data_IF_401940288838
#
_entry.id   IF_401940288838
#
_cell.length_a   1.000
_cell.length_b   1.000
_cell.length_c   1.000
_cell.angle_alpha   90.00
_cell.angle_beta   90.00
_cell.angle_gamma   90.00
#
_symmetry.space_group_name_H-M   'P 1'
#
loop_
_entity.id
_entity.type
_entity.pdbx_description
1 polymer ?
#
# COMPACT_ATOMS: atom_id res chain seq x y z
N UNK A 1 -8.22 -3.42 10.85
CA UNK A 1 -6.94 -2.70 12.15
C UNK A 1 -5.72 -3.31 11.84
N UNK A 2 -5.00 -2.31 12.05
CA UNK A 2 -3.43 -2.67 11.46
C UNK A 2 -2.94 -2.40 13.30
N UNK A 3 -2.30 -3.74 13.95
CA UNK A 3 -1.81 -3.69 15.26
C UNK A 3 -0.24 -3.85 14.80
N UNK A 4 0.39 -3.43 15.62
CA UNK A 4 2.26 -3.52 16.10
C UNK A 4 2.04 -4.20 17.14
N UNK A 5 3.18 -5.28 17.24
CA UNK A 5 3.29 -6.43 18.80
C UNK A 5 4.12 -6.40 18.77
N UNK A 6 5.44 -6.53 20.05
CA UNK A 6 6.42 -6.79 20.29
C UNK A 6 5.83 -7.81 21.20
N UNK A 7 6.12 -9.41 20.76
CA UNK A 7 5.73 -10.43 21.62
C UNK A 7 6.83 -11.05 22.15
N UNK A 8 6.72 -11.87 23.79
CA UNK A 8 7.12 -12.56 24.59
C UNK A 8 7.04 -13.76 24.66
N UNK A 9 7.37 -14.62 25.13
CA UNK A 9 6.82 -16.58 25.66
C UNK A 9 5.75 -15.93 26.69
N UNK A 10 5.26 -14.57 27.41
CA UNK A 10 3.85 -14.68 28.39
C UNK A 10 2.99 -13.63 27.75
N UNK A 11 3.27 -12.72 26.89
CA UNK A 11 2.74 -11.45 27.14
C UNK A 11 3.21 -10.39 24.89
N UNK A 12 1.72 -10.36 24.71
CA UNK A 12 2.16 -9.47 23.71
C UNK A 12 2.03 -7.96 24.36
N UNK A 13 2.55 -7.11 24.01
CA UNK A 13 2.63 -5.58 24.07
C UNK A 13 2.44 -4.64 22.66
N UNK A 14 1.43 -3.93 22.07
CA UNK A 14 0.98 -3.95 21.23
C UNK A 14 0.49 -2.61 21.07
N UNK A 15 0.74 -1.60 20.10
CA UNK A 15 0.15 -0.38 19.75
C UNK A 15 -0.73 -0.55 18.30
N UNK A 16 -2.32 0.40 18.58
CA UNK A 16 -3.28 -0.52 17.79
C UNK A 16 -3.11 0.91 17.28
N UNK A 17 -3.53 0.90 15.63
CA UNK A 17 -3.99 1.77 14.51
C UNK A 17 -4.81 1.64 14.08
N UNK A 18 -6.30 2.07 14.33
CA UNK A 18 -7.39 1.51 14.20
C UNK A 18 -8.34 2.06 12.94
N UNK A 19 -7.46 3.41 12.90
CA UNK A 19 -7.89 4.48 11.81
C UNK A 19 -7.59 4.46 10.73
N UNK A 20 -6.35 3.30 10.58
CA UNK A 20 -5.64 3.11 9.42
C UNK A 20 -6.33 2.42 8.24
N UNK A 21 -6.70 2.26 6.98
CA UNK A 21 -7.52 1.10 5.86
C UNK A 21 -6.59 1.07 5.21
N UNK A 22 -6.28 -0.33 4.46
CA UNK A 22 -5.30 -0.58 3.46
C UNK A 22 -6.59 -0.80 2.25
N UNK A 23 -7.39 -0.72 2.22
CA UNK A 23 -8.65 -1.75 0.97
C UNK A 23 -9.13 -0.58 0.43
N UNK A 24 -8.52 0.81 0.03
CA UNK A 24 -8.89 1.67 -0.77
C UNK A 24 -8.29 1.53 -2.09
N UNK A 25 -7.61 0.67 -2.67
CA UNK A 25 -7.39 0.07 -3.78
C UNK A 25 -5.96 1.16 -4.12
N UNK A 26 -5.72 2.03 -3.36
CA UNK A 26 -4.23 2.30 -3.63
C UNK A 26 -3.14 1.87 -2.75
N UNK A 27 -1.91 2.73 -3.25
CA UNK A 27 -0.76 1.67 -3.04
C UNK A 27 -0.44 2.95 -1.75
N UNK A 28 -0.05 1.40 -0.82
CA UNK A 28 0.30 2.20 0.93
C UNK A 28 2.14 1.77 1.57
N UNK A 29 2.57 2.68 1.88
CA UNK A 29 3.78 1.81 2.82
C UNK A 29 3.31 1.96 3.66
N UNK A 30 3.71 1.07 4.70
CA UNK A 30 4.00 0.51 6.18
C UNK A 30 5.11 0.50 6.76
N UNK A 31 5.70 1.50 7.22
CA UNK A 31 7.55 1.14 8.13
C UNK A 31 7.35 1.33 9.63
N UNK A 32 7.81 0.30 10.20
CA UNK A 32 7.84 -0.07 11.62
C UNK A 32 8.95 0.59 11.82
N UNK A 33 9.22 1.03 12.62
CA UNK A 33 11.02 2.16 13.43
C UNK A 33 10.97 1.74 14.71
N UNK A 34 11.72 0.88 14.79
CA UNK A 34 12.14 0.11 16.52
C UNK A 34 13.19 1.26 16.56
N UNK A 35 13.60 2.29 17.35
CA UNK A 35 14.90 3.40 18.11
C UNK A 35 14.84 2.90 19.39
N UNK A 36 16.55 1.96 19.29
CA UNK A 36 17.03 1.93 20.55
C UNK A 36 17.36 3.22 21.58
N UNK A 37 16.79 3.09 22.64
CA UNK A 37 17.50 3.78 23.76
C UNK A 37 18.89 4.21 23.87
N UNK A 38 19.90 5.37 24.32
CA UNK A 38 20.82 5.41 24.87
C UNK A 38 21.12 5.02 25.65
N UNK A 39 22.47 4.57 25.94
CA UNK A 39 23.20 3.17 26.98
C UNK A 39 22.64 3.66 28.48
N UNK A 40 22.61 4.62 28.61
CA UNK A 40 22.10 4.95 30.42
C UNK A 40 21.17 5.43 30.44
N UNK A 41 20.16 6.19 29.65
CA UNK A 41 18.19 6.78 30.29
C UNK A 41 17.86 6.87 29.05
N UNK A 42 17.75 6.34 27.82
CA UNK A 42 17.22 6.37 26.31
C UNK A 42 16.02 5.26 27.11
N UNK A 43 15.13 5.58 26.26
CA UNK A 43 13.80 4.95 26.55
C UNK A 43 13.80 4.54 24.74
N UNK A 44 13.35 3.16 24.47
CA UNK A 44 12.87 2.46 23.23
C UNK A 44 11.73 2.65 23.04
N UNK A 45 11.93 3.71 21.53
CA UNK A 45 10.67 3.70 21.01
C UNK A 45 10.08 3.32 19.56
N UNK A 46 8.97 3.08 19.94
CA UNK A 46 8.26 2.72 18.18
C UNK A 46 8.02 3.69 17.67
N UNK A 47 7.64 3.60 16.22
CA UNK A 47 7.45 4.59 15.17
C UNK A 47 6.78 4.15 14.59
N UNK A 48 5.58 4.86 14.07
CA UNK A 48 4.73 3.40 12.95
C UNK A 48 4.54 4.85 11.83
N UNK A 49 4.79 4.71 10.37
CA UNK A 49 4.71 5.50 9.71
C UNK A 49 3.69 4.45 8.38
N UNK A 50 3.03 5.66 8.14
CA UNK A 50 1.95 5.33 6.99
C UNK A 50 2.38 6.46 5.68
N UNK A 51 2.76 5.89 4.68
CA UNK A 51 2.71 6.59 3.51
C UNK A 51 3.79 7.78 3.60
N UNK A 52 4.66 7.61 4.41
CA UNK A 52 6.04 8.26 5.05
C UNK A 52 5.37 9.41 5.72
N UNK A 53 4.46 9.02 6.32
CA UNK A 53 3.93 9.68 7.25
C UNK A 53 3.80 9.11 8.70
N UNK A 54 4.37 10.04 9.83
CA UNK A 54 4.31 9.78 11.30
C UNK A 54 2.84 9.73 11.70
N UNK A 55 2.48 8.03 11.82
CA UNK A 55 1.12 7.94 12.50
C UNK A 55 0.68 7.83 13.93
N UNK A 56 2.15 7.06 14.63
CA UNK A 56 2.02 7.05 16.44
C UNK A 56 3.41 6.45 16.61
N UNK A 57 3.71 7.07 17.49
CA UNK A 57 4.80 6.63 18.48
C UNK A 57 4.50 6.87 20.01
N UNK A 58 5.23 5.41 20.06
CA UNK A 58 4.90 4.76 21.36
C UNK A 58 5.99 4.28 22.41
N UNK A 59 6.43 3.98 23.61
CA UNK A 59 7.56 3.43 24.21
C UNK A 59 7.27 2.26 24.51
N UNK A 60 7.78 1.48 23.54
CA UNK A 60 7.57 0.04 23.52
C UNK A 60 9.08 -0.53 23.99
N UNK A 61 9.30 -1.84 24.64
CA UNK A 61 10.13 -2.48 24.94
C UNK A 61 10.32 -3.39 23.36
N UNK A 62 11.04 -3.75 23.24
CA UNK A 62 11.99 -4.35 22.22
C UNK A 62 13.48 -5.37 22.29
N UNK A 63 13.52 -6.77 21.97
CA UNK A 63 14.89 -7.37 22.03
C UNK A 63 16.19 -6.70 21.39
N UNK A 64 17.10 -6.78 22.16
CA UNK A 64 18.25 -5.78 21.39
C UNK A 64 18.37 -6.14 19.60
N UNK A 65 18.39 -5.32 18.70
CA UNK A 65 18.64 -5.47 17.72
C UNK A 65 20.33 -6.20 17.65
N UNK A 66 20.99 -6.43 18.40
CA UNK A 66 21.94 -7.33 17.83
C UNK A 66 22.07 -8.67 18.27
N UNK A 67 20.82 -8.66 18.67
CA UNK A 67 20.60 -10.33 18.44
C UNK A 67 20.38 -11.20 16.94
N UNK A 68 20.95 -12.09 16.83
CA UNK A 68 21.14 -12.90 15.53
C UNK A 68 19.61 -12.79 14.82
N UNK A 69 19.50 -12.64 13.28
CA UNK A 69 18.41 -12.47 12.85
C UNK A 69 18.11 -13.76 12.55
N UNK A 70 16.31 -14.56 13.01
CA UNK A 70 16.64 -16.47 13.15
C UNK A 70 15.46 -16.48 12.12
N UNK A 71 14.53 -15.77 12.12
CA UNK A 71 13.00 -16.06 11.16
C UNK A 71 12.35 -14.77 10.98
N UNK A 72 11.50 -14.50 9.30
CA UNK A 72 10.67 -13.71 9.29
C UNK A 72 9.49 -14.38 8.34
N UNK A 73 8.87 -14.53 8.43
CA UNK A 73 7.18 -14.66 8.07
C UNK A 73 6.49 -13.41 7.65
N UNK A 74 6.21 -13.16 5.95
CA UNK A 74 5.39 -12.18 5.63
C UNK A 74 4.05 -12.83 4.99
N UNK A 75 2.87 -12.25 5.52
CA UNK A 75 1.71 -12.94 5.43
C UNK A 75 0.42 -13.56 6.57
N UNK A 76 -0.26 -13.40 6.38
CA UNK A 76 -1.11 -14.42 7.56
C UNK A 76 -0.13 -15.61 7.99
N UNK A 77 0.27 -15.66 9.62
CA UNK A 77 0.66 -16.77 10.11
C UNK A 77 -0.56 -17.88 10.10
N UNK A 78 -0.17 -18.75 9.34
CA UNK A 78 -1.59 -19.96 9.08
C UNK A 78 -1.48 -20.88 10.34
N UNK A 79 -1.68 -21.93 10.09
CA UNK A 79 -2.14 -22.45 11.85
C UNK A 79 -0.92 -22.29 12.63
N UNK A 80 0.23 -21.82 12.43
CA UNK A 80 1.49 -21.88 12.93
C UNK A 80 1.26 -20.98 14.07
N UNK A 81 0.49 -20.47 14.36
CA UNK A 81 0.46 -19.07 15.51
C UNK A 81 -0.90 -19.19 16.54
N UNK A 82 -1.88 -20.49 16.27
CA UNK A 82 -2.29 -20.98 17.13
C UNK A 82 -1.93 -21.77 18.30
N UNK A 83 -1.55 -21.67 19.28
CA UNK A 83 -0.82 -22.09 20.29
C UNK A 83 -2.57 -22.35 21.30
N UNK A 84 -3.08 -23.10 20.54
CA UNK A 84 -4.45 -23.20 21.46
C UNK A 84 -3.85 -24.59 22.79
N UNK A 85 -3.17 -23.91 23.68
CA UNK A 85 -3.11 -25.23 24.26
C UNK A 85 -4.11 -26.17 24.18
N UNK A 86 -3.78 -26.94 23.83
CA UNK A 86 -4.88 -28.19 23.91
C UNK A 86 -4.51 -29.21 24.83
N UNK A 87 -4.81 -28.66 26.21
CA UNK A 87 -5.23 -29.54 27.80
C UNK A 87 -6.36 -30.34 27.64
N UNK A 88 -5.52 -32.10 27.49
CA UNK A 88 -6.64 -32.90 27.04
C UNK A 88 -7.28 -32.75 28.28
N UNK A 89 -8.67 -32.35 28.40
CA UNK A 89 -9.73 -32.56 29.66
C UNK A 89 -10.17 -33.98 29.40
N UNK A 90 -10.19 -34.75 30.04
CA UNK A 90 -11.58 -35.78 29.89
C UNK A 90 -13.24 -35.37 30.40
N UNK A 91 -13.94 -35.66 29.76
CA UNK A 91 -15.53 -35.44 29.92
C UNK A 91 -16.11 -35.56 31.27
N UNK A 92 -16.81 -34.22 31.67
CA UNK A 92 -18.00 -34.38 32.36
C UNK A 92 -18.68 -32.82 32.62
N UNK A 93 -19.80 -33.07 32.35
CA UNK A 93 -21.39 -32.44 33.03
C UNK A 93 -21.13 -31.12 33.67
N UNK A 94 -22.22 -30.17 32.74
CA UNK A 94 -22.90 -29.07 33.03
C UNK A 94 -22.59 -28.45 34.83
N UNK A 95 -22.55 -27.25 34.57
CA UNK A 95 -22.99 -26.65 36.24
C UNK A 95 -23.08 -24.98 35.56
N UNK A 96 -23.91 -24.09 35.66
CA UNK A 96 -24.42 -22.68 35.45
C UNK A 96 -24.08 -21.95 36.88
N UNK A 97 -23.46 -21.07 36.97
CA UNK A 97 -23.04 -20.05 38.23
C UNK A 97 -22.77 -18.78 37.75
N UNK A 98 -23.78 -17.32 37.32
CA UNK A 98 -23.42 -16.64 37.44
C UNK A 98 -22.72 -15.99 38.71
N UNK A 99 -21.79 -15.04 39.01
CA UNK A 99 -21.15 -14.02 39.96
C UNK A 99 -20.96 -12.98 39.52
N UNK A 100 -21.77 -11.78 40.37
CA UNK A 100 -21.59 -10.74 39.72
C UNK A 100 -20.13 -10.17 40.68
N UNK A 101 -19.27 -9.13 40.05
CA UNK A 101 -19.25 -7.56 41.02
C UNK A 101 -17.53 -8.08 41.73
N UNK A 102 -16.76 -7.00 40.83
CA UNK A 102 -16.09 -6.04 42.41
C UNK A 102 -15.15 -4.48 41.25
N UNK A 103 -15.60 -3.46 41.75
CA UNK A 103 -15.18 -2.48 41.78
C UNK A 103 -13.61 -2.46 42.73
N UNK A 104 -12.49 -1.57 41.96
CA UNK A 104 -11.65 -0.98 42.62
C UNK A 104 -10.52 -1.16 41.27
N UNK A 105 -9.85 0.38 40.72
CA UNK A 105 -9.65 1.52 42.00
C UNK A 105 -9.03 2.52 40.85
N UNK A 106 -9.89 3.82 41.27
CA UNK A 106 -9.43 4.93 40.10
C UNK A 106 -8.01 5.28 40.99
N UNK A 107 -6.64 5.73 40.26
CA UNK A 107 -5.67 6.18 40.76
C UNK A 107 -5.20 7.37 39.90
N UNK A 108 -5.78 8.43 39.81
CA UNK A 108 -5.01 9.81 39.23
C UNK A 108 -4.14 10.22 40.05
N UNK A 109 -3.38 11.00 38.74
CA UNK A 109 -2.36 11.85 39.56
C UNK A 109 -0.66 12.05 38.38
N UNK A 110 -0.16 12.92 38.52
CA UNK A 110 -0.94 14.54 38.20
C UNK A 110 -0.03 15.26 36.38
N UNK A 111 -0.68 16.00 36.37
CA UNK A 111 -0.18 17.33 34.89
C UNK A 111 1.48 17.46 34.85
N UNK A 112 2.16 17.11 33.92
CA UNK A 112 3.13 17.64 33.57
C UNK A 112 3.40 18.43 32.17
N UNK A 113 4.15 19.28 32.41
CA UNK A 113 3.81 20.87 31.53
C UNK A 113 4.04 20.14 30.10
N UNK A 114 3.69 20.73 29.20
CA UNK A 114 3.16 21.10 27.81
C UNK A 114 4.35 21.33 26.68
N UNK A 115 5.29 20.81 26.17
CA UNK A 115 5.74 21.10 24.76
C UNK A 115 5.65 20.19 23.75
N UNK A 116 6.10 20.41 22.51
CA UNK A 116 5.19 21.14 20.96
C UNK A 116 4.71 19.82 20.83
N UNK A 117 3.88 20.09 19.83
CA UNK A 117 2.83 19.29 18.88
C UNK A 117 4.01 18.02 18.51
N UNK A 118 4.08 16.86 19.20
CA UNK A 118 4.56 15.20 18.81
C UNK A 118 2.98 14.75 18.52
N UNK A 119 3.19 13.65 17.87
CA UNK A 119 1.86 12.59 17.40
C UNK A 119 1.43 12.23 18.42
N UNK A 120 -0.26 12.20 18.95
CA UNK A 120 -0.48 11.36 20.03
C UNK A 120 0.31 10.47 20.69
N UNK A 121 0.99 10.32 21.83
CA UNK A 121 1.65 8.97 22.37
C UNK A 121 0.75 7.95 22.42
N UNK A 122 1.06 7.27 21.94
CA UNK A 122 0.53 5.80 21.88
C UNK A 122 0.40 4.81 23.26
N UNK A 123 -0.95 4.90 23.93
CA UNK A 123 -0.79 3.36 24.97
C UNK A 123 -0.68 2.25 24.54
N UNK A 124 0.44 1.99 25.10
CA UNK A 124 1.22 0.43 25.04
C UNK A 124 -0.03 -0.64 25.38
N UNK A 125 -1.00 -1.32 25.13
CA UNK A 125 -1.49 -2.10 25.60
C UNK A 125 -1.11 -3.88 26.22
N UNK A 126 -1.18 -4.36 27.23
CA UNK A 126 -0.32 -5.50 27.32
C UNK A 126 -1.30 -6.81 27.22
N UNK A 127 -1.83 -7.83 26.26
CA UNK A 127 -2.18 -9.10 26.47
C UNK A 127 -1.73 -10.20 26.93
N UNK A 128 -2.33 -10.81 27.49
CA UNK A 128 -1.56 -12.65 27.53
C UNK A 128 -1.56 -12.95 26.26
N UNK A 129 -0.50 -13.93 25.58
CA UNK A 129 -0.10 -15.02 24.74
C UNK A 129 -1.07 -15.85 24.52
N UNK A 130 -1.59 -15.77 23.91
CA UNK A 130 -3.25 -16.78 23.37
C UNK A 130 -4.07 -16.05 23.43
N UNK A 131 -4.78 -15.02 23.41
CA UNK A 131 -5.95 -14.25 23.69
C UNK A 131 -5.82 -13.32 22.26
N UNK A 132 -4.61 -13.23 21.14
CA UNK A 132 -4.97 -12.44 20.33
C UNK A 132 -6.45 -12.59 19.13
N UNK A 133 -6.62 -13.44 19.50
CA UNK A 133 -7.65 -14.18 18.39
C UNK A 133 -9.18 -13.14 19.24
N UNK A 134 -8.96 -13.69 20.57
CA UNK A 134 -10.52 -13.10 20.89
C UNK A 134 -10.53 -11.62 21.46
N UNK A 135 -9.10 -10.57 21.19
CA UNK A 135 -9.07 -9.11 21.50
C UNK A 135 -8.90 -8.63 20.10
N UNK A 136 -8.02 -9.29 18.89
CA UNK A 136 -8.45 -8.37 17.75
C UNK A 136 -8.78 -9.66 16.37
N UNK A 137 -9.84 -10.28 16.84
CA UNK A 137 -10.35 -11.27 15.70
C UNK A 137 -9.34 -12.12 15.09
N UNK A 138 -10.12 -13.18 14.21
CA UNK A 138 -8.71 -14.70 13.60
C UNK A 138 -7.98 -13.48 12.78
N UNK A 139 -6.92 -13.86 12.56
CA UNK A 139 -5.52 -13.06 11.39
C UNK A 139 -6.57 -13.39 10.00
N UNK A 140 -6.51 -12.07 9.47
CA UNK A 140 -6.73 -12.25 7.98
C UNK A 140 -5.68 -11.50 7.10
N UNK A 141 -5.54 -12.41 6.05
CA UNK A 141 -4.47 -12.00 4.90
C UNK A 141 -4.94 -10.41 4.52
N UNK A 142 -4.21 -9.65 4.44
CA UNK A 142 -4.71 -8.57 3.29
C UNK A 142 -4.71 -8.52 1.87
N UNK A 143 -5.81 -8.61 1.03
CA UNK A 143 -5.92 -8.80 -0.21
C UNK A 143 -5.65 -7.60 -0.73
N UNK A 144 -4.32 -7.96 -2.07
CA UNK A 144 -4.22 -7.26 -3.20
C UNK A 144 -2.24 -7.63 -3.73
N UNK A 145 -1.69 -6.65 -4.33
CA UNK A 145 -0.53 -6.87 -4.81
C UNK A 145 0.55 -6.63 -3.40
N UNK A 146 1.62 -7.64 -3.06
CA UNK A 146 2.21 -6.97 -2.14
C UNK A 146 3.99 -6.37 -3.07
N UNK A 147 4.33 -5.44 -2.50
CA UNK A 147 5.73 -4.81 -3.02
C UNK A 147 7.04 -5.12 -2.92
N UNK A 148 7.78 -4.66 -2.71
CA UNK A 148 8.93 -4.66 -2.13
C UNK A 148 8.67 -4.76 -0.66
N UNK A 149 9.65 -5.84 0.03
CA UNK A 149 9.83 -5.55 1.55
C UNK A 149 11.52 -5.79 2.21
N UNK A 150 11.59 -4.96 2.75
CA UNK A 150 12.93 -4.30 3.33
C UNK A 150 13.03 -4.24 5.07
N UNK A 151 14.17 -5.32 5.38
CA UNK A 151 14.79 -4.95 6.66
C UNK A 151 15.78 -4.50 6.82
N UNK A 152 15.83 -3.49 7.94
CA UNK A 152 17.00 -2.79 8.13
C UNK A 152 17.83 -3.40 8.91
N UNK A 153 19.01 -3.28 9.69
CA UNK A 153 19.35 -3.50 10.70
C UNK A 153 19.78 -2.31 12.18
N UNK A 154 19.64 -1.26 11.19
CA UNK A 154 19.42 0.06 11.86
C UNK A 154 17.97 1.07 11.38
N UNK A 155 18.03 2.12 12.89
CA UNK A 155 16.68 2.79 12.66
C UNK A 155 16.55 3.71 11.33
N UNK A 156 15.45 3.96 10.60
CA UNK A 156 15.79 4.82 9.19
C UNK A 156 15.10 5.79 9.83
N UNK A 157 15.78 7.07 9.44
CA UNK A 157 14.96 9.02 9.74
C UNK A 157 14.28 8.96 8.73
N UNK A 158 13.26 9.60 9.35
CA UNK A 158 11.86 10.17 8.78
C UNK A 158 11.78 10.47 7.05
N UNK A 159 12.83 11.46 6.86
CA UNK A 159 13.10 11.81 5.02
C UNK A 159 13.45 10.60 3.92
N UNK A 160 14.10 10.03 5.24
CA UNK A 160 14.41 8.32 3.88
C UNK A 160 13.34 7.67 3.85
N UNK A 161 12.53 7.44 4.91
CA UNK A 161 11.03 6.88 4.63
C UNK A 161 9.99 7.69 4.03
N UNK A 162 10.25 8.77 3.66
CA UNK A 162 9.16 9.86 3.03
C UNK A 162 9.92 9.50 1.66
N UNK A 163 11.39 9.43 0.82
CA UNK A 163 11.76 9.15 0.03
C UNK A 163 11.42 8.00 -0.52
N UNK A 164 11.26 6.65 0.15
CA UNK A 164 11.06 5.15 0.03
C UNK A 164 9.87 5.30 -0.28
N UNK A 165 8.78 5.80 0.68
CA UNK A 165 7.34 6.05 0.03
C UNK A 165 7.18 6.99 -1.26
N UNK A 166 7.96 7.74 -1.71
CA UNK A 166 7.81 8.36 -3.17
C UNK A 166 8.54 7.89 -4.14
N UNK A 167 9.11 6.91 -3.87
CA UNK A 167 9.74 6.02 -5.19
C UNK A 167 8.51 4.69 -5.70
N UNK A 168 7.05 4.62 -4.83
CA UNK A 168 6.13 4.43 -5.33
C UNK A 168 6.13 2.78 -5.61
N UNK A 169 5.47 1.75 -5.76
CA UNK A 169 5.30 0.44 -5.77
C UNK A 169 6.69 -0.36 -6.61
N UNK A 170 7.12 0.41 -7.83
CA UNK A 170 7.74 -0.71 -8.55
C UNK A 170 8.83 -0.09 -8.84
N UNK A 171 9.71 0.17 -7.66
CA UNK A 171 10.79 1.19 -7.69
C UNK A 171 11.88 0.19 -7.01
N UNK A 172 12.86 -0.74 -7.27
CA UNK A 172 13.80 -1.23 -6.29
C UNK A 172 15.05 0.05 -6.29
N UNK A 173 14.61 0.78 -5.47
CA UNK A 173 15.76 2.13 -5.56
C UNK A 173 17.01 1.61 -4.68
N UNK A 174 16.68 0.79 -3.52
CA UNK A 174 17.70 0.05 -2.42
C UNK A 174 18.89 -0.12 -3.17
N UNK A 175 19.15 -0.64 -4.47
CA UNK A 175 20.19 -1.25 -5.16
C UNK A 175 20.71 -0.16 -5.90
N UNK A 176 20.49 0.93 -6.63
CA UNK A 176 20.91 2.08 -7.32
C UNK A 176 22.11 2.46 -7.07
N UNK A 177 22.93 2.37 -7.55
CA UNK A 177 24.65 3.02 -7.63
C UNK A 177 24.21 4.09 -7.89
N UNK A 178 24.58 5.39 -6.99
CA UNK A 178 24.17 7.06 -7.02
C UNK A 178 22.97 7.48 -6.71
N UNK A 179 21.94 6.39 -6.28
CA UNK A 179 20.61 7.01 -5.60
C UNK A 179 20.91 7.80 -4.61
N UNK A 180 19.81 8.42 -3.54
CA UNK A 180 20.06 9.38 -2.41
C UNK A 180 19.50 8.31 -0.80
N UNK A 181 19.50 6.93 -1.48
CA UNK A 181 19.24 6.13 -0.18
C UNK A 181 20.50 4.68 -0.81
N UNK A 182 21.37 5.31 -1.79
CA UNK A 182 22.35 4.03 -1.69
C UNK A 182 23.33 3.36 -0.12
N UNK A 183 23.31 4.60 0.21
CA UNK A 183 23.57 5.10 1.88
C UNK A 183 22.82 3.78 2.80
N UNK A 184 21.68 3.28 2.03
CA UNK A 184 20.70 1.88 3.44
C UNK A 184 21.35 1.04 2.67
N UNK A 185 21.89 0.35 1.57
CA UNK A 185 21.87 -0.47 0.80
C UNK A 185 23.11 -1.57 2.06
N UNK A 186 23.89 -0.46 2.69
CA UNK A 186 24.70 -1.47 3.20
C UNK A 186 24.41 -1.63 4.62
N UNK A 187 22.83 -0.94 5.16
CA UNK A 187 22.17 -1.21 6.06
C UNK A 187 21.08 -2.30 6.22
N UNK A 188 21.01 -2.52 4.97
CA UNK A 188 20.21 -3.77 4.39
C UNK A 188 20.51 -5.20 4.70
N UNK A 189 19.57 -5.29 5.72
CA UNK A 189 19.59 -7.28 6.44
C UNK A 189 18.77 -8.19 5.44
N UNK A 190 17.87 -7.46 5.13
CA UNK A 190 16.98 -8.22 3.90
C UNK A 190 16.17 -7.98 3.25
N UNK A 191 15.80 -8.30 1.90
CA UNK A 191 15.57 -7.63 0.72
C UNK A 191 14.28 -8.15 -0.02
N UNK A 192 13.44 -8.10 -0.27
CA UNK A 192 12.48 -9.07 -1.10
C UNK A 192 11.96 -8.20 -2.35
N UNK A 193 11.52 -8.30 -3.73
CA UNK A 193 10.94 -8.01 -4.41
C UNK A 193 10.15 -8.77 -5.32
N UNK A 194 8.71 -9.15 -5.36
CA UNK A 194 7.79 -9.81 -6.04
C UNK A 194 8.61 -10.14 -7.25
N UNK A 195 9.51 -9.24 -8.11
CA UNK A 195 9.79 -9.87 -9.37
C UNK A 195 11.39 -10.83 -9.10
N UNK A 196 11.75 -10.62 -7.69
CA UNK A 196 13.06 -11.85 -7.60
C UNK A 196 12.25 -13.17 -6.69
N UNK A 197 11.06 -13.17 -7.52
CA UNK A 197 10.54 -14.74 -6.96
C UNK A 197 10.05 -15.51 -7.91
N UNK A 198 10.47 -16.85 -8.19
CA UNK A 198 10.69 -18.10 -9.08
C UNK A 198 10.14 -19.31 -8.54
N UNK A 199 9.62 -20.22 -8.83
CA UNK A 199 9.08 -21.50 -8.45
C UNK A 199 8.85 -21.39 -6.89
N UNK A 200 8.51 -20.25 -6.31
CA UNK A 200 7.83 -20.51 -4.80
C UNK A 200 9.11 -19.99 -3.99
N UNK A 201 10.46 -19.99 -4.77
CA UNK A 201 11.73 -19.20 -4.03
C UNK A 201 11.72 -17.93 -4.31
N UNK A 202 12.04 -16.80 -2.88
CA UNK A 202 12.31 -15.63 -3.06
C UNK A 202 13.41 -15.17 -2.86
N UNK A 203 14.29 -14.96 -3.50
CA UNK A 203 16.15 -14.15 -3.96
C UNK A 203 15.85 -12.77 -2.55
N UNK A 204 17.29 -13.03 -1.94
CA UNK A 204 17.21 -12.40 -0.58
C UNK A 204 18.34 -11.28 -1.81
N UNK A 205 17.94 -10.14 -2.05
CA UNK A 205 18.72 -9.07 -3.10
C UNK A 205 19.49 -8.22 -1.81
N UNK A 206 19.67 -8.37 -0.54
CA UNK A 206 20.52 -7.80 0.14
C UNK A 206 22.01 -8.02 -0.08
N UNK A 207 22.51 -7.32 0.22
CA UNK A 207 24.18 -7.51 -0.53
C UNK A 207 24.51 -8.57 0.06
N UNK A 208 24.50 -9.50 1.23
CA UNK A 208 24.90 -10.13 2.00
C UNK A 208 23.84 -11.90 1.62
N UNK A 209 23.00 -11.95 1.00
CA UNK A 209 22.51 -12.46 0.38
C UNK A 209 22.19 -13.60 0.76
N UNK A 210 21.94 -14.14 2.41
CA UNK A 210 22.08 -14.72 2.96
C UNK A 210 20.78 -15.52 3.19
N UNK A 211 19.17 -14.84 3.32
CA UNK A 211 18.15 -15.14 3.67
C UNK A 211 17.20 -15.14 2.74
N UNK A 212 18.04 -16.17 1.66
CA UNK A 212 16.50 -16.95 0.62
C UNK A 212 14.99 -16.95 1.12
N UNK A 213 14.07 -16.76 0.83
CA UNK A 213 12.85 -16.90 1.40
C UNK A 213 11.89 -17.87 0.42
N UNK A 214 10.92 -18.57 1.52
CA UNK A 214 10.00 -19.27 0.47
C UNK A 214 8.29 -19.24 0.27
N UNK A 215 7.94 -19.01 -0.84
CA UNK A 215 7.00 -18.23 -0.98
C UNK A 215 5.41 -19.26 -0.70
N UNK A 216 4.48 -19.17 0.15
CA UNK A 216 3.78 -20.27 0.64
C UNK A 216 2.51 -20.22 -0.14
N UNK A 217 2.33 -18.51 -0.38
CA UNK A 217 1.16 -17.96 -0.88
C UNK A 217 0.78 -18.42 -2.19
N UNK A 218 -0.32 -18.19 -2.99
CA UNK A 218 -0.71 -17.91 -4.54
C UNK A 218 0.21 -17.18 -5.07
N UNK A 219 0.68 -17.45 -5.91
CA UNK A 219 1.20 -16.35 -6.74
C UNK A 219 0.49 -15.97 -8.16
N UNK A 220 0.30 -14.72 -7.87
CA UNK A 220 -0.92 -14.46 -9.30
C UNK A 220 0.53 -13.30 -10.23
N UNK A 221 0.76 -13.45 -11.74
CA UNK A 221 1.42 -12.36 -12.80
C UNK A 221 0.03 -11.71 -12.87
N UNK A 222 0.42 -10.45 -12.64
CA UNK A 222 -0.17 -9.59 -13.37
C UNK A 222 0.57 -9.02 -14.56
N UNK A 223 -0.28 -8.91 -15.64
CA UNK A 223 0.08 -8.48 -16.97
C UNK A 223 0.14 -7.04 -16.99
N UNK A 224 0.66 -6.17 -17.53
CA UNK A 224 0.32 -4.76 -18.06
C UNK A 224 -0.50 -4.97 -19.25
N UNK A 225 -1.93 -4.21 -19.07
CA UNK A 225 -2.84 -3.80 -19.58
C UNK A 225 -2.34 -3.60 -21.27
N UNK A 226 -1.53 -2.79 -20.87
CA UNK A 226 -0.74 -2.50 -22.27
C UNK A 226 -0.02 -3.70 -23.20
N UNK A 227 0.23 -4.48 -22.53
CA UNK A 227 1.39 -5.72 -22.72
C UNK A 227 0.08 -6.27 -23.35
N UNK A 228 -1.39 -6.56 -22.54
CA UNK A 228 -2.06 -7.79 -23.33
C UNK A 228 -3.08 -6.98 -24.85
N UNK A 229 -3.08 -5.88 -24.89
CA UNK A 229 -3.91 -5.61 -26.11
C UNK A 229 -2.90 -5.94 -27.18
N UNK A 230 -1.86 -6.17 -27.48
CA UNK A 230 -1.13 -7.14 -28.26
C UNK A 230 -1.68 -8.43 -28.59
N UNK A 231 -2.19 -8.96 -27.22
CA UNK A 231 -3.20 -10.64 -27.85
C UNK A 231 -4.48 -10.42 -28.05
N UNK A 232 -4.76 -8.65 -28.33
CA UNK A 232 -6.31 -8.93 -28.96
C UNK A 232 -6.19 -8.33 -29.93
N UNK A 233 -4.78 -8.41 -31.19
CA UNK A 233 -4.88 -7.51 -32.31
C UNK A 233 -4.68 -6.04 -32.18
N UNK A 234 -3.94 -5.79 -30.95
CA UNK A 234 -3.02 -4.28 -30.85
C UNK A 234 -3.96 -3.18 -30.74
N UNK A 235 -3.87 -1.76 -30.69
CA UNK A 235 -4.30 -0.89 -30.62
C UNK A 235 -5.68 -0.92 -32.17
N UNK A 236 -5.43 -1.22 -32.93
CA UNK A 236 -6.74 -1.28 -34.15
C UNK A 236 -8.08 -2.13 -33.14
N UNK A 237 -7.69 -2.96 -32.09
CA UNK A 237 -8.64 -3.49 -31.62
C UNK A 237 -9.36 -2.69 -30.84
N UNK A 238 -8.83 -1.27 -30.37
CA UNK A 238 -10.03 -0.74 -29.61
C UNK A 238 -10.92 0.26 -31.00
N UNK A 239 -10.76 0.00 -32.15
CA UNK A 239 -11.80 1.24 -32.63
C UNK A 239 -12.95 0.82 -32.90
N UNK A 240 -13.93 -0.64 -32.83
CA UNK A 240 -14.96 -0.87 -32.34
C UNK A 240 -15.78 0.01 -31.12
N UNK A 241 -14.56 0.59 -30.13
CA UNK A 241 -15.21 1.17 -29.03
C UNK A 241 -15.22 2.70 -29.38
N UNK A 242 -14.42 3.08 -30.39
CA UNK A 242 -14.60 4.39 -31.40
C UNK A 242 -16.01 4.56 -31.78
N UNK A 243 -16.52 3.68 -32.65
CA UNK A 243 -17.64 3.18 -32.86
C UNK A 243 -19.15 3.67 -31.90
N UNK A 244 -18.74 2.57 -31.29
CA UNK A 244 -19.74 2.95 -30.10
C UNK A 244 -19.71 4.05 -28.89
N UNK A 245 -18.99 4.87 -29.03
CA UNK A 245 -18.72 6.31 -28.37
C UNK A 245 -19.56 7.05 -28.98
N UNK A 246 -19.13 7.29 -30.98
CA UNK A 246 -19.76 8.23 -31.65
C UNK A 246 -20.88 7.93 -31.82
N UNK A 247 -21.68 6.53 -31.84
CA UNK A 247 -23.27 6.09 -31.96
C UNK A 247 -23.46 6.24 -31.46
N UNK A 248 -23.56 5.73 -29.75
CA UNK A 248 -24.00 6.55 -28.15
C UNK A 248 -24.03 7.73 -27.82
N UNK A 249 -23.51 8.57 -27.99
CA UNK A 249 -23.47 10.54 -28.24
C UNK A 249 -24.70 10.39 -28.75
N UNK A 250 -24.97 10.17 -30.20
CA UNK A 250 -26.41 10.80 -30.52
C UNK A 250 -27.62 10.46 -30.13
N UNK A 251 -27.66 9.40 -29.40
CA UNK A 251 -29.09 8.82 -28.50
C UNK A 251 -29.20 9.47 -27.35
N UNK A 252 -28.06 9.73 -26.66
CA UNK A 252 -27.57 10.93 -25.49
C UNK A 252 -28.09 12.29 -25.77
N UNK A 253 -27.44 12.65 -26.35
CA UNK A 253 -27.83 14.30 -27.03
C UNK A 253 -29.05 14.52 -27.67
N UNK A 254 -30.00 13.53 -28.50
CA UNK A 254 -31.03 13.20 -28.56
C UNK A 254 -32.45 13.26 -27.48
N UNK A 255 -31.83 12.86 -26.23
CA UNK A 255 -32.85 12.51 -25.05
C UNK A 255 -32.48 14.39 -24.28
N UNK A 256 -31.45 15.18 -24.55
CA UNK A 256 -30.59 16.71 -24.08
C UNK A 256 -31.30 17.39 -24.77
N UNK A 257 -31.94 17.34 -26.13
CA UNK A 257 -32.30 18.67 -27.12
C UNK A 257 -33.55 19.39 -26.20
N UNK A 258 -34.29 18.67 -25.52
CA UNK A 258 -35.56 19.04 -24.74
C UNK A 258 -35.40 20.73 -23.03
N UNK A 259 -33.90 20.65 -23.05
CA UNK A 259 -33.46 21.47 -21.60
C UNK A 259 -32.30 22.15 -22.21
N UNK A 260 -32.11 22.95 -23.00
CA UNK A 260 -31.20 24.35 -22.14
C UNK A 260 -30.68 25.17 -23.36
N UNK A 261 -31.52 26.13 -23.85
CA UNK A 261 -31.59 27.30 -24.67
C UNK A 261 -30.70 28.11 -24.17
N UNK A 262 -29.36 28.71 -25.00
CA UNK A 262 -28.89 30.01 -24.59
C UNK A 262 -27.47 30.26 -23.47
N UNK A 263 -26.45 30.38 -24.07
CA UNK A 263 -25.58 31.54 -24.14
C UNK A 263 -24.26 31.90 -25.27
N UNK A 264 -24.04 32.93 -25.26
CA UNK A 264 -23.66 33.95 -26.53
C UNK A 264 -21.94 34.10 -26.66
N UNK A 265 -21.58 33.20 -27.07
CA UNK A 265 -19.68 33.45 -26.71
C UNK A 265 -19.26 32.62 -28.20
N UNK A 266 -19.64 32.66 -29.66
CA UNK A 266 -19.56 32.36 -30.59
C UNK A 266 -19.12 33.00 -31.68
N UNK A 267 -18.78 34.58 -31.04
CA UNK A 267 -18.15 35.69 -32.25
C UNK A 267 -17.00 36.00 -31.43
N UNK A 268 -15.59 35.12 -31.54
CA UNK A 268 -14.09 35.56 -31.51
C UNK A 268 -13.63 35.04 -32.43
N UNK A 269 -13.34 35.26 -33.56
CA UNK A 269 -12.02 34.83 -33.65
C UNK A 269 -10.40 35.50 -33.11
N UNK A 270 -9.64 34.46 -32.81
CA UNK A 270 -8.52 34.66 -32.66
C UNK A 270 -7.48 33.52 -33.02
N UNK A 271 -6.62 33.83 -33.85
CA UNK A 271 -5.57 33.04 -34.02
C UNK A 271 -4.61 33.25 -32.79
N UNK A 272 -4.05 32.51 -32.42
CA UNK A 272 -3.08 31.96 -31.02
C UNK A 272 -2.76 30.38 -31.70
N UNK A 273 -1.27 30.40 -31.91
CA UNK A 273 -0.06 29.46 -31.74
C UNK A 273 0.22 28.60 -30.75
N UNK A 274 -0.07 27.38 -30.31
CA UNK A 274 -0.08 26.72 -29.40
C UNK A 274 -0.76 26.49 -28.07
N UNK A 275 -1.98 25.57 -28.11
CA UNK A 275 -2.94 25.19 -27.51
C UNK A 275 -1.79 24.11 -26.38
N UNK A 276 -1.68 24.99 -25.03
CA UNK A 276 -1.61 24.19 -24.26
C UNK A 276 -3.17 24.06 -23.20
N UNK A 277 -3.54 22.91 -22.96
CA UNK A 277 -4.36 22.34 -22.40
C UNK A 277 -3.86 22.58 -20.93
N UNK A 278 -4.94 23.52 -19.91
CA UNK A 278 -4.94 23.59 -18.77
C UNK A 278 -5.49 21.93 -17.65
N UNK A 279 -4.34 20.85 -17.88
CA UNK A 279 -4.98 19.61 -17.25
C UNK A 279 -4.65 20.42 -15.79
N UNK A 280 -5.86 20.42 -14.93
CA UNK A 280 -6.14 20.62 -13.45
C UNK A 280 -7.09 19.63 -13.26
N UNK A 281 -7.17 19.46 -12.21
CA UNK A 281 -8.15 18.20 -11.19
C UNK A 281 -9.39 18.64 -11.60
N UNK A 282 -9.94 19.59 -12.16
CA UNK A 282 -11.37 19.98 -12.68
C UNK A 282 -11.63 19.89 -14.05
N UNK A 283 -10.23 19.53 -14.99
CA UNK A 283 -10.64 18.82 -16.61
C UNK A 283 -10.88 17.33 -16.45
N UNK A 284 -10.39 16.55 -15.69
CA UNK A 284 -10.58 15.16 -15.90
C UNK A 284 -12.03 14.55 -15.79
N UNK A 285 -13.11 15.43 -14.60
CA UNK A 285 -14.66 15.00 -14.19
C UNK A 285 -15.57 15.47 -15.84
N UNK A 286 -14.58 16.64 -16.44
CA UNK A 286 -15.25 17.37 -17.99
C UNK A 286 -14.91 16.46 -19.24
N UNK A 287 -13.45 15.69 -18.81
CA UNK A 287 -12.91 15.00 -19.91
C UNK A 287 -13.72 13.37 -20.05
N UNK A 288 -14.28 13.01 -18.77
CA UNK A 288 -15.16 11.75 -18.63
C UNK A 288 -16.43 12.06 -19.18
N UNK A 289 -16.99 13.66 -19.22
CA UNK A 289 -17.99 13.64 -20.05
C UNK A 289 -18.15 13.62 -21.13
N UNK A 290 -17.20 13.59 -21.90
CA UNK A 290 -17.02 13.44 -23.30
C UNK A 290 -16.81 12.63 -23.61
N UNK A 291 -17.00 11.59 -24.11
CA UNK A 291 -17.01 10.05 -24.37
C UNK A 291 -15.67 10.21 -25.35
N UNK A 292 -15.73 10.92 -26.43
CA UNK A 292 -14.85 10.85 -27.52
C UNK A 292 -13.62 11.16 -27.00
N UNK A 293 -13.37 12.66 -25.84
CA UNK A 293 -12.32 12.37 -25.23
C UNK A 293 -11.72 11.72 -24.32
N UNK A 294 -12.36 11.38 -23.85
CA UNK A 294 -12.46 9.92 -22.81
C UNK A 294 -11.66 8.78 -23.89
N UNK A 295 -12.04 8.50 -24.85
CA UNK A 295 -11.76 7.61 -25.98
C UNK A 295 -10.16 8.22 -26.52
N UNK A 296 -9.80 9.32 -26.92
CA UNK A 296 -8.47 10.03 -27.01
C UNK A 296 -7.78 9.40 -26.05
N UNK A 297 -8.32 9.94 -24.56
CA UNK A 297 -7.17 9.82 -23.66
C UNK A 297 -7.05 8.20 -23.03
N UNK A 298 -7.86 7.44 -23.01
CA UNK A 298 -7.53 6.00 -23.17
C UNK A 298 -6.70 5.65 -24.40
N UNK A 299 -6.49 6.15 -25.52
CA UNK A 299 -5.90 5.70 -26.35
C UNK A 299 -4.01 6.11 -26.03
N UNK A 300 -4.14 7.09 -25.77
CA UNK A 300 -2.78 7.98 -25.72
C UNK A 300 -2.10 7.11 -23.87
N UNK A 301 -3.39 6.73 -23.38
CA UNK A 301 -2.63 6.32 -21.72
C UNK A 301 -2.06 4.71 -22.46
N UNK A 302 -2.85 4.17 -23.49
CA UNK A 302 -1.87 2.99 -23.88
C UNK A 302 -0.85 3.08 -24.62
N UNK A 303 -0.11 4.16 -25.46
CA UNK A 303 0.93 4.08 -26.01
C UNK A 303 1.83 4.96 -25.29
N UNK A 304 1.43 5.73 -23.92
CA UNK A 304 2.52 6.50 -23.35
C UNK A 304 3.61 5.02 -22.15
N UNK A 305 4.79 5.82 -22.95
CA UNK A 305 5.84 4.96 -22.13
C UNK A 305 5.73 3.41 -23.05
N UNK A 306 4.98 3.38 -24.48
CA UNK A 306 5.06 1.56 -24.80
C UNK A 306 5.67 1.79 -26.45
N UNK A 307 6.35 1.43 -26.67
CA UNK A 307 6.94 1.84 -28.20
C UNK A 307 6.30 0.35 -28.98
N UNK A 308 5.88 -0.70 -28.04
CA UNK A 308 5.53 -1.42 -29.23
C UNK A 308 3.67 -1.19 -29.53
N UNK A 309 2.92 -0.60 -29.11
CA UNK A 309 1.77 0.41 -28.82
C UNK A 309 1.76 1.70 -29.61
N UNK A 310 2.83 2.08 -29.93
CA UNK A 310 2.94 3.19 -30.68
C UNK A 310 3.37 2.80 -32.32
N UNK A 311 4.30 1.69 -32.33
CA UNK A 311 4.35 1.15 -33.58
C UNK A 311 3.26 0.58 -33.79
N UNK A 312 2.35 -0.35 -33.17
CA UNK A 312 1.13 -0.76 -33.58
C UNK A 312 0.02 0.35 -34.11
N UNK A 313 0.10 1.54 -33.24
CA UNK A 313 -0.98 2.58 -34.02
C UNK A 313 -0.70 3.13 -35.11
N UNK A 314 0.54 3.67 -35.04
CA UNK A 314 0.89 3.98 -36.47
C UNK A 314 0.82 3.25 -37.75
N UNK A 315 1.32 1.59 -38.00
CA UNK A 315 0.95 0.38 -38.72
C UNK A 315 -0.16 0.87 -38.62
N UNK A 316 -1.44 0.51 -37.89
CA UNK A 316 -2.82 0.40 -38.26
C UNK A 316 -3.12 1.24 -38.44
N UNK A 317 -4.37 1.11 -39.53
CA UNK A 317 -5.47 2.61 -40.30
C UNK A 317 -6.04 3.41 -38.44
N UNK A 318 -5.86 2.79 -37.59
CA UNK A 318 -6.34 3.48 -36.89
C UNK A 318 -6.50 5.22 -36.68
N UNK A 319 -5.13 4.98 -36.97
CA UNK A 319 -4.55 6.77 -36.93
C UNK A 319 -4.86 7.66 -37.99
N UNK A 320 -6.01 6.73 -39.59
CA UNK A 320 -6.18 7.65 -40.42
C UNK A 320 -7.77 7.66 -39.64
N UNK A 321 -8.59 6.45 -38.65
CA UNK A 321 -9.40 7.25 -38.12
C UNK A 321 -10.38 7.72 -37.52
N UNK A 322 -9.34 7.84 -36.72
CA UNK A 322 -9.52 9.22 -35.51
C UNK A 322 -9.49 10.23 -35.70
N UNK A 323 -8.45 10.53 -37.15
CA UNK A 323 -8.33 12.06 -37.39
C UNK A 323 -9.33 12.47 -38.82
N UNK A 324 -10.14 11.34 -39.08
CA UNK A 324 -11.20 11.67 -40.06
C UNK A 324 -12.55 12.00 -39.16
#
# INVERSE_FOLDING_TARGET
MLVVAVCTKKEYMTVALPEVCFTDSQWHCVDIVHTAGRRYFGQTVLSIYTDGCLYKTAQLRFPSLTEPYTYCGIGSAGHRTSTTVVTPTPQSAETVMVSRGSLARSLSFPAALAAPTLAPEAIVNTIPAGTQDAEWGSPTSLEGQLGDVSVFHEALQPPQLRVLHAAGPNNVLCIKPDGELWDLSYKLLLHYTPRACNNHMCLDLSPKHLYDGRLTGHSTINWDVKDGLGCVGGMAALLPLLEQVVTGGEEREASAESTELVGPELTARQNIPGMQLPLGKSSESKLERNSVAAFLLMVKNFIRNHPVNQENLLQSYALQSIGA
#
